data_IF_520436783401
#
_entry.id   IF_520436783401
#
_cell.length_a   1.000
_cell.length_b   1.000
_cell.length_c   1.000
_cell.angle_alpha   90.00
_cell.angle_beta   90.00
_cell.angle_gamma   90.00
#
_symmetry.space_group_name_H-M   'P 1'
#
loop_
_entity.id
_entity.type
_entity.pdbx_description
1 polymer ?
#
# COMPACT_ATOMS: atom_id res chain seq x y z
N UNK A 1 39.00 -7.16 -2.03
CA UNK A 1 38.49 -6.21 -3.50
C UNK A 1 38.32 -4.67 -3.36
N UNK A 2 39.18 -3.99 -3.78
CA UNK A 2 39.18 -2.14 -3.36
C UNK A 2 37.67 -1.90 -3.59
N UNK A 3 36.65 -1.53 -2.75
CA UNK A 3 35.24 -1.17 -2.79
C UNK A 3 35.88 0.21 -4.17
N UNK A 4 35.31 -0.06 -5.07
CA UNK A 4 34.70 0.72 -6.32
C UNK A 4 34.06 2.09 -5.80
N UNK A 5 34.40 3.42 -5.38
CA UNK A 5 33.55 4.18 -5.09
C UNK A 5 33.10 4.82 -5.94
N UNK A 6 31.89 4.80 -6.01
CA UNK A 6 30.82 5.53 -7.74
C UNK A 6 30.68 7.00 -6.87
N UNK A 7 31.05 7.52 -7.83
CA UNK A 7 30.90 9.38 -7.45
C UNK A 7 29.72 9.52 -8.22
N UNK A 8 28.82 10.22 -7.48
CA UNK A 8 27.67 10.78 -7.32
C UNK A 8 28.27 12.02 -8.11
N UNK A 9 27.01 11.65 -9.56
CA UNK A 9 27.37 13.34 -10.10
C UNK A 9 25.84 13.98 -10.05
N UNK A 10 24.61 12.84 -10.06
CA UNK A 10 22.92 13.43 -9.85
C UNK A 10 22.69 13.35 -8.90
N UNK A 11 21.39 14.47 -8.92
CA UNK A 11 20.73 14.41 -7.45
C UNK A 11 19.50 12.78 -7.78
N UNK A 12 18.82 12.90 -6.72
CA UNK A 12 18.42 11.63 -5.99
C UNK A 12 17.32 11.93 -7.66
N UNK A 13 16.57 12.80 -7.47
CA UNK A 13 14.99 13.24 -8.13
C UNK A 13 15.93 13.15 -10.15
N UNK A 14 17.35 13.65 -10.80
CA UNK A 14 17.47 13.20 -11.91
C UNK A 14 17.49 11.58 -11.94
N UNK A 15 18.30 11.28 -11.07
CA UNK A 15 18.66 9.83 -11.29
C UNK A 15 17.34 8.69 -11.90
N UNK A 16 16.54 9.25 -10.60
CA UNK A 16 15.22 8.31 -11.24
C UNK A 16 14.33 9.11 -12.18
N UNK A 17 14.46 10.25 -12.32
CA UNK A 17 13.92 10.65 -13.89
C UNK A 17 14.89 9.59 -14.91
N UNK A 18 16.04 9.68 -15.11
CA UNK A 18 16.53 9.43 -16.18
C UNK A 18 16.06 7.51 -16.18
N UNK A 19 15.98 7.08 -15.29
CA UNK A 19 15.97 5.59 -15.18
C UNK A 19 14.55 5.80 -15.40
N UNK A 20 13.50 6.01 -15.11
CA UNK A 20 11.92 6.19 -15.54
C UNK A 20 12.30 6.59 -17.42
N UNK A 21 13.18 7.05 -17.82
CA UNK A 21 13.10 7.29 -19.28
C UNK A 21 13.73 6.24 -19.76
N UNK A 22 14.70 5.84 -19.29
CA UNK A 22 15.13 4.53 -19.95
C UNK A 22 16.90 5.28 -20.08
N UNK A 23 17.24 6.24 -19.69
CA UNK A 23 18.74 6.40 -19.80
C UNK A 23 19.21 6.01 -18.61
N UNK A 24 20.79 6.08 -18.97
CA UNK A 24 22.03 5.44 -18.06
C UNK A 24 21.85 6.86 -16.75
N UNK A 25 21.81 6.47 -15.76
CA UNK A 25 22.09 7.16 -14.32
C UNK A 25 23.47 6.84 -14.19
N UNK A 26 24.07 7.91 -13.17
CA UNK A 26 24.90 7.54 -12.71
C UNK A 26 25.44 6.62 -11.54
N UNK A 27 24.62 5.69 -10.88
CA UNK A 27 24.59 4.73 -10.32
C UNK A 27 22.87 4.17 -10.11
N UNK A 28 22.09 2.76 -9.86
CA UNK A 28 20.87 2.27 -9.97
C UNK A 28 20.44 3.66 -8.75
N UNK A 29 19.55 3.34 -8.99
CA UNK A 29 18.65 4.36 -7.88
C UNK A 29 17.87 3.28 -6.78
N UNK A 30 17.87 3.73 -5.45
CA UNK A 30 17.71 3.01 -4.15
C UNK A 30 16.25 3.67 -3.76
N UNK A 31 14.95 2.60 -3.80
CA UNK A 31 14.45 3.04 -2.75
C UNK A 31 14.31 1.41 -1.22
N UNK A 32 13.71 2.54 -0.51
CA UNK A 32 13.56 1.63 0.77
C UNK A 32 12.60 2.87 1.42
N UNK A 33 10.86 1.97 2.25
CA UNK A 33 10.81 2.74 2.95
C UNK A 33 9.00 3.36 2.46
N UNK A 34 8.71 2.23 0.61
CA UNK A 34 6.97 1.97 0.95
C UNK A 34 6.62 0.90 1.09
N UNK A 35 5.72 0.73 0.66
CA UNK A 35 4.52 -0.33 1.18
C UNK A 35 5.50 -1.63 -0.03
N UNK A 36 5.69 -1.81 -0.96
CA UNK A 36 6.79 -2.26 -1.69
C UNK A 36 8.22 -2.71 -1.06
N UNK A 37 8.64 -1.69 -0.54
CA UNK A 37 10.01 -1.58 -0.59
C UNK A 37 10.42 -1.47 1.17
N UNK A 38 9.35 -2.10 1.95
CA UNK A 38 9.25 -1.48 2.95
C UNK A 38 10.43 -2.92 3.71
N UNK A 39 10.77 -1.99 4.90
CA UNK A 39 11.40 -2.90 5.89
C UNK A 39 10.61 -3.79 7.15
N UNK A 40 9.88 -4.70 7.90
CA UNK A 40 9.88 -5.24 9.01
C UNK A 40 10.36 -4.19 10.01
N UNK A 41 9.46 -4.18 11.03
CA UNK A 41 9.41 -3.43 11.94
C UNK A 41 10.96 -4.13 13.03
N UNK A 42 10.41 -5.29 13.25
CA UNK A 42 11.81 -6.49 13.97
C UNK A 42 13.38 -6.03 13.32
N UNK A 43 13.20 -6.23 11.53
CA UNK A 43 14.21 -6.36 11.19
C UNK A 43 14.99 -4.76 11.15
N UNK A 44 13.93 -3.78 10.99
CA UNK A 44 14.46 -2.43 11.39
C UNK A 44 15.02 -2.17 12.98
N UNK A 45 14.51 -2.34 13.57
CA UNK A 45 14.89 -1.76 15.33
C UNK A 45 16.40 -2.63 15.29
N UNK A 46 16.49 -4.23 14.58
CA UNK A 46 17.98 -4.87 14.78
C UNK A 46 19.03 -4.22 14.00
N UNK A 47 18.76 -3.51 12.90
CA UNK A 47 19.28 -2.45 11.42
C UNK A 47 19.98 -1.05 12.35
N UNK A 48 18.71 -0.41 13.20
CA UNK A 48 18.98 0.34 14.12
C UNK A 48 19.83 0.29 14.88
N UNK A 49 19.96 -0.68 15.60
CA UNK A 49 20.56 -1.02 16.71
C UNK A 49 22.10 -1.26 16.33
N UNK A 50 22.47 -2.51 15.29
CA UNK A 50 23.23 -2.27 14.54
C UNK A 50 24.02 -1.17 14.18
N UNK A 51 23.43 -0.18 13.15
CA UNK A 51 24.04 0.84 13.12
C UNK A 51 24.54 2.13 14.32
N UNK A 52 23.91 2.02 15.33
CA UNK A 52 23.78 2.71 16.70
C UNK A 52 23.22 4.41 16.23
N UNK A 53 21.79 3.28 15.75
CA UNK A 53 21.37 4.92 15.49
C UNK A 53 20.08 5.23 16.41
N UNK A 54 19.78 5.67 17.28
CA UNK A 54 18.36 5.98 18.39
C UNK A 54 17.25 6.50 17.94
N UNK A 55 16.40 6.36 17.70
CA UNK A 55 15.12 6.77 17.28
C UNK A 55 13.19 6.21 17.70
N UNK A 56 12.32 6.48 17.85
CA UNK A 56 11.10 6.11 17.76
C UNK A 56 11.29 5.26 16.42
N UNK A 57 10.63 4.07 16.05
CA UNK A 57 10.38 3.48 15.76
C UNK A 57 8.62 3.23 15.18
N UNK A 58 8.76 4.43 14.23
CA UNK A 58 6.87 4.54 13.42
C UNK A 58 6.29 3.23 12.87
N UNK A 59 5.33 2.93 12.96
CA UNK A 59 4.81 2.21 11.90
C UNK A 59 4.19 2.63 11.10
N UNK A 60 4.37 2.22 9.37
CA UNK A 60 3.59 2.81 8.04
C UNK A 60 2.63 1.58 7.93
N UNK A 61 2.38 0.53 7.89
CA UNK A 61 1.58 -0.57 7.81
C UNK A 61 1.87 -1.52 8.86
N UNK A 62 0.36 -1.49 9.69
CA UNK A 62 0.29 -2.35 10.63
C UNK A 62 -0.23 -3.57 10.35
N UNK A 63 -0.79 -3.80 8.96
CA UNK A 63 -1.07 -5.25 8.68
C UNK A 63 0.67 -6.11 8.20
N UNK A 64 1.16 -5.18 7.42
CA UNK A 64 2.43 -6.14 7.49
C UNK A 64 3.56 -5.77 7.69
N UNK A 65 3.24 -5.10 9.60
CA UNK A 65 4.68 -4.72 10.64
C UNK A 65 5.70 -3.84 9.53
N UNK A 66 4.93 -3.09 9.00
CA UNK A 66 6.54 -2.64 8.05
C UNK A 66 6.83 -1.19 9.11
N UNK A 67 8.11 -0.72 9.12
CA UNK A 67 8.37 0.22 9.62
C UNK A 67 8.29 1.63 8.56
N UNK A 68 8.31 2.96 9.07
CA UNK A 68 8.71 3.92 8.87
C UNK A 68 9.99 4.30 8.30
N UNK A 69 11.34 4.16 7.98
CA UNK A 69 12.63 4.46 7.97
C UNK A 69 12.75 5.67 8.22
N UNK A 70 13.55 6.46 9.48
CA UNK A 70 14.33 7.62 9.48
C UNK A 70 14.88 8.21 8.40
N UNK A 71 14.50 9.55 8.43
CA UNK A 71 16.04 10.21 7.08
C UNK A 71 17.13 9.96 7.63
N UNK A 72 17.76 9.98 8.54
CA UNK A 72 18.93 9.42 9.07
C UNK A 72 19.51 8.21 8.16
N UNK A 73 18.31 6.80 8.60
CA UNK A 73 18.49 5.67 7.82
C UNK A 73 18.41 5.50 5.86
N UNK A 74 17.49 6.80 5.79
CA UNK A 74 17.01 6.97 4.23
C UNK A 74 18.68 7.45 3.70
N UNK A 75 19.10 8.52 3.87
CA UNK A 75 20.33 8.92 3.88
C UNK A 75 21.71 8.09 3.63
N UNK A 76 21.54 7.41 4.92
CA UNK A 76 22.69 6.36 5.31
C UNK A 76 22.90 5.43 4.24
N UNK A 77 21.65 5.20 3.88
CA UNK A 77 22.06 4.07 2.59
C UNK A 77 21.37 4.55 0.95
N UNK A 78 21.60 5.98 1.17
CA UNK A 78 21.63 6.55 -0.15
C UNK A 78 20.12 6.40 -1.14
N UNK A 79 19.13 6.36 -0.25
CA UNK A 79 17.98 6.26 -1.01
C UNK A 79 17.16 7.38 -1.41
N UNK A 80 16.89 7.26 -2.89
CA UNK A 80 16.45 8.28 -3.52
C UNK A 80 15.44 8.65 -3.70
N UNK A 81 14.19 8.11 -3.02
CA UNK A 81 12.94 8.20 -3.36
C UNK A 81 12.30 8.56 -1.56
N UNK A 82 11.21 9.65 -1.83
CA UNK A 82 10.46 9.93 -0.70
C UNK A 82 9.13 9.78 -1.19
N UNK A 83 8.32 9.48 -0.06
CA UNK A 83 7.19 9.12 0.17
C UNK A 83 5.71 10.09 -0.23
N UNK A 84 4.96 10.19 -0.25
CA UNK A 84 3.98 11.44 -0.11
C UNK A 84 2.84 10.38 0.09
N UNK A 85 2.27 10.17 1.02
CA UNK A 85 0.59 9.31 1.03
C UNK A 85 -0.17 10.00 1.71
N UNK A 86 -1.32 9.83 1.33
CA UNK A 86 -2.58 10.25 2.12
C UNK A 86 -2.79 9.54 3.40
N UNK A 87 -3.72 9.83 4.49
CA UNK A 87 -4.28 9.43 5.68
C UNK A 87 -5.44 8.59 5.49
N UNK A 88 -6.13 8.13 6.21
CA UNK A 88 -7.30 7.63 6.49
C UNK A 88 -8.10 8.91 6.68
N UNK A 89 -9.98 8.85 6.08
CA UNK A 89 -10.47 10.02 6.33
C UNK A 89 -11.04 10.33 8.21
N UNK A 90 -11.15 11.16 7.99
CA UNK A 90 -11.66 11.94 9.59
C UNK A 90 -12.99 11.23 10.20
N UNK A 91 -14.15 10.57 8.84
CA UNK A 91 -14.89 9.76 8.89
C UNK A 91 -14.83 8.55 9.92
N UNK A 92 -13.61 8.47 9.77
CA UNK A 92 -13.11 6.56 10.14
C UNK A 92 -12.09 6.39 11.24
N UNK A 93 -13.23 5.94 12.49
CA UNK A 93 -11.82 5.58 13.32
C UNK A 93 -11.55 4.56 13.50
N UNK A 94 -9.98 3.96 12.99
CA UNK A 94 -9.78 2.69 12.87
C UNK A 94 -8.68 2.51 13.66
N UNK A 95 -9.55 1.89 14.69
CA UNK A 95 -8.52 1.43 16.54
C UNK A 95 -7.90 -0.11 16.34
N UNK A 96 -6.94 -0.19 16.85
CA UNK A 96 -6.58 -1.72 17.40
C UNK A 96 -7.10 -1.97 18.73
N UNK A 97 -8.20 -2.75 18.15
CA UNK A 97 -8.56 -3.52 19.81
C UNK A 97 -7.77 -4.58 20.15
N UNK A 98 -7.80 -4.53 21.16
CA UNK A 98 -7.19 -6.21 22.09
C UNK A 98 -8.10 -6.94 22.65
N UNK A 99 -8.13 -8.37 22.79
CA UNK A 99 -8.64 -9.48 23.06
C UNK A 99 -8.53 -10.24 23.78
N UNK A 100 -9.14 -11.74 24.33
CA UNK A 100 -8.32 -12.56 24.61
C UNK A 100 -9.37 -13.72 23.74
N UNK A 101 -8.62 -14.65 23.03
CA UNK A 101 -9.17 -15.70 22.13
C UNK A 101 -8.64 -16.96 22.60
N UNK A 102 -9.14 -17.58 23.17
CA UNK A 102 -8.64 -18.76 23.21
C UNK A 102 -7.18 -18.97 24.67
N UNK A 103 -7.58 -18.12 25.63
CA UNK A 103 -6.27 -17.52 26.72
C UNK A 103 -5.27 -16.84 25.81
N UNK A 104 -5.34 -16.69 24.58
CA UNK A 104 -3.73 -15.88 24.16
C UNK A 104 -4.42 -14.75 23.69
N UNK A 105 -3.66 -13.64 24.07
CA UNK A 105 -3.66 -12.64 24.01
C UNK A 105 -3.82 -12.00 22.27
N UNK A 106 -4.87 -11.41 21.35
CA UNK A 106 -4.70 -10.93 20.54
C UNK A 106 -5.07 -9.46 20.10
N UNK A 107 -4.68 -9.11 18.92
CA UNK A 107 -5.06 -7.86 18.12
C UNK A 107 -5.57 -7.70 17.24
N UNK A 108 -6.94 -7.34 17.02
CA UNK A 108 -7.30 -6.42 15.72
C UNK A 108 -7.73 -5.03 15.02
N UNK A 109 -7.37 -5.11 13.44
CA UNK A 109 -7.37 -3.72 13.03
C UNK A 109 -8.69 -4.19 12.18
N UNK A 110 -9.51 -3.14 12.42
CA UNK A 110 -10.76 -3.08 11.48
C UNK A 110 -10.53 -1.73 10.35
N UNK A 111 -10.46 -2.10 9.18
CA UNK A 111 -10.35 -1.42 8.01
C UNK A 111 -11.12 -0.82 7.45
N UNK A 112 -11.88 0.33 6.64
CA UNK A 112 -12.68 1.34 6.62
C UNK A 112 -13.39 0.37 5.74
N UNK A 113 -13.13 -0.81 5.01
CA UNK A 113 -13.74 -1.54 4.26
C UNK A 113 -14.70 -2.82 5.17
N UNK A 114 -14.16 -2.82 6.48
CA UNK A 114 -15.01 -3.46 7.28
C UNK A 114 -14.15 -4.95 7.04
N UNK A 115 -12.98 -5.38 6.70
CA UNK A 115 -12.24 -6.22 6.90
C UNK A 115 -11.48 -6.78 8.46
N UNK A 116 -11.66 -7.27 9.08
CA UNK A 116 -10.45 -7.31 9.94
C UNK A 116 -9.33 -8.11 10.19
N UNK A 117 -8.47 -7.82 10.24
CA UNK A 117 -7.12 -7.89 10.24
C UNK A 117 -6.75 -8.60 11.76
N UNK A 118 -6.28 -9.51 12.30
CA UNK A 118 -5.81 -10.18 13.24
C UNK A 118 -4.80 -10.57 13.57
N UNK A 119 -4.36 -10.62 14.85
CA UNK A 119 -2.46 -10.60 15.22
C UNK A 119 -2.51 -11.30 16.34
N UNK A 120 -1.85 -12.64 17.21
CA UNK A 120 -1.51 -12.49 18.09
C UNK A 120 -0.73 -11.79 18.81
N UNK A 121 -0.40 -11.38 20.21
CA UNK A 121 0.47 -10.52 20.94
C UNK A 121 1.74 -10.91 20.76
N UNK A 122 2.09 -12.46 20.79
CA UNK A 122 3.20 -12.89 21.16
C UNK A 122 3.80 -13.21 19.34
N UNK A 123 3.27 -13.21 18.47
CA UNK A 123 3.79 -13.45 17.14
C UNK A 123 3.20 -12.22 16.21
N UNK A 124 4.66 -11.20 16.08
CA UNK A 124 4.79 -10.37 15.59
C UNK A 124 5.21 -9.89 14.73
N UNK A 125 4.85 -11.22 13.49
CA UNK A 125 5.25 -10.69 11.89
C UNK A 125 4.15 -10.28 11.15
N UNK A 126 2.83 -11.02 10.66
CA UNK A 126 1.90 -9.75 10.05
C UNK A 126 0.41 -10.48 10.46
N UNK A 127 -0.56 -9.32 10.16
CA UNK A 127 -2.17 -9.43 10.49
C UNK A 127 -2.51 -10.31 9.39
N UNK A 128 -3.44 -11.52 9.39
CA UNK A 128 -4.11 -12.47 9.04
C UNK A 128 -5.73 -12.19 8.64
N UNK A 129 -6.44 -11.86 7.87
CA UNK A 129 -7.68 -12.05 7.81
C UNK A 129 -8.56 -12.45 8.77
N UNK A 130 -9.36 -11.86 9.46
CA UNK A 130 -10.23 -12.89 10.51
C UNK A 130 -11.64 -12.70 10.19
N UNK A 131 -11.96 -11.64 9.58
CA UNK A 131 -13.56 -11.47 8.79
C UNK A 131 -13.41 -10.69 8.00
N UNK A 132 -14.23 -11.01 7.19
CA UNK A 132 -14.70 -11.24 5.63
C UNK A 132 -16.39 -10.20 5.64
N UNK A 133 -16.23 -9.15 5.15
CA UNK A 133 -17.65 -8.16 5.73
C UNK A 133 -18.93 -8.86 4.74
N UNK A 134 -18.23 -9.16 3.53
CA UNK A 134 -18.94 -9.89 2.50
C UNK A 134 -19.41 -11.49 2.41
N UNK A 135 -18.60 -11.90 2.53
CA UNK A 135 -18.12 -13.67 3.31
C UNK A 135 -19.62 -14.26 2.44
N UNK A 136 -21.52 -13.93 2.78
CA UNK A 136 -22.19 -14.82 2.65
C UNK A 136 -23.12 -13.72 2.01
N UNK A 137 -22.29 -12.24 1.08
CA UNK A 137 -23.65 -11.54 0.82
C UNK A 137 -24.24 -11.77 -0.58
N UNK A 138 -25.47 -11.66 -0.77
CA UNK A 138 -25.84 -11.35 -1.97
C UNK A 138 -25.52 -10.10 -2.67
N UNK A 139 -26.15 -10.18 -4.19
CA UNK A 139 -26.37 -8.82 -4.89
C UNK A 139 -26.72 -7.67 -4.31
N UNK A 140 -27.87 -7.89 -3.61
CA UNK A 140 -28.53 -7.14 -2.85
C UNK A 140 -28.05 -6.51 -2.23
N UNK A 141 -27.20 -7.48 -0.82
CA UNK A 141 -26.76 -6.84 -0.08
C UNK A 141 -25.34 -6.04 -0.15
N UNK A 142 -24.44 -6.58 -1.14
CA UNK A 142 -23.56 -5.91 -1.94
C UNK A 142 -23.98 -4.39 -2.23
N UNK A 143 -25.16 -4.58 -3.14
CA UNK A 143 -25.85 -2.66 -3.41
C UNK A 143 -26.04 -2.15 -2.13
N UNK A 144 -26.32 -2.69 -0.64
CA UNK A 144 -26.50 -1.61 -0.18
C UNK A 144 -25.73 -1.49 1.10
N UNK A 145 -24.34 -2.52 0.79
CA UNK A 145 -23.16 -2.53 1.85
C UNK A 145 -23.04 -1.10 1.93
N UNK A 146 -22.49 -0.26 2.66
CA UNK A 146 -21.60 1.13 3.15
C UNK A 146 -20.35 0.92 2.57
N UNK A 147 -20.14 1.05 1.10
CA UNK A 147 -18.62 1.24 1.29
C UNK A 147 -17.82 2.44 1.40
N UNK A 148 -16.21 2.75 1.51
CA UNK A 148 -16.18 3.78 2.24
C UNK A 148 -16.03 4.86 0.88
N UNK A 149 -16.34 6.50 0.68
CA UNK A 149 -15.76 7.13 0.23
C UNK A 149 -14.16 7.71 -0.22
N UNK A 150 -14.21 7.53 -1.19
CA UNK A 150 -12.37 7.39 -1.93
C UNK A 150 -12.46 8.66 -1.97
N UNK A 151 -13.16 9.28 -2.77
CA UNK A 151 -13.70 11.19 -2.66
C UNK A 151 -13.27 12.06 -1.47
N UNK A 152 -13.51 11.62 -0.51
CA UNK A 152 -13.28 12.29 0.86
C UNK A 152 -11.96 13.02 1.03
N UNK A 153 -12.48 14.22 0.93
CA UNK A 153 -11.19 15.40 0.78
C UNK A 153 -10.32 15.28 2.16
N UNK A 154 -10.70 14.89 3.58
CA UNK A 154 -10.57 14.98 4.70
C UNK A 154 -9.01 14.23 4.72
N UNK A 155 -8.94 13.20 3.73
CA UNK A 155 -8.44 12.36 3.52
C UNK A 155 -6.47 12.80 2.92
N UNK A 156 -6.88 14.03 1.88
CA UNK A 156 -5.75 14.58 1.72
C UNK A 156 -4.98 15.97 2.22
N UNK A 157 -5.81 16.16 3.23
CA UNK A 157 -5.58 17.14 4.47
C UNK A 157 -4.11 17.48 4.87
N UNK A 158 -3.05 18.66 4.44
CA UNK A 158 -2.20 19.15 4.41
C UNK A 158 -1.28 18.72 3.49
N UNK A 159 -1.46 17.19 2.67
CA UNK A 159 -0.89 16.41 1.81
C UNK A 159 0.18 16.97 0.41
N UNK A 160 -0.45 18.29 0.32
CA UNK A 160 0.22 19.19 -0.57
C UNK A 160 1.09 19.78 -0.07
N UNK A 161 1.22 20.48 0.69
CA UNK A 161 2.22 21.28 1.91
C UNK A 161 3.06 20.40 1.98
N UNK A 162 3.19 18.90 2.52
CA UNK A 162 4.60 18.01 2.52
C UNK A 162 4.94 17.63 1.12
N UNK A 163 4.25 17.48 0.24
CA UNK A 163 4.76 17.51 -1.34
C UNK A 163 5.34 18.82 -1.57
N UNK A 164 4.95 19.56 -1.29
CA UNK A 164 5.71 20.65 -1.70
C UNK A 164 6.90 21.02 -1.06
N UNK A 165 6.86 21.00 0.50
CA UNK A 165 8.12 20.96 1.32
C UNK A 165 9.05 19.62 0.59
N UNK A 166 8.74 18.26 0.13
CA UNK A 166 9.99 17.97 -0.13
C UNK A 166 10.37 17.88 -1.54
N UNK A 167 9.56 18.68 -2.07
CA UNK A 167 9.87 19.08 -3.78
C UNK A 167 10.79 20.27 -3.73
N UNK A 168 10.98 21.09 -2.70
CA UNK A 168 11.27 22.42 -2.91
C UNK A 168 12.95 22.55 -2.01
N UNK A 169 12.93 21.52 -1.03
CA UNK A 169 14.15 21.56 0.06
C UNK A 169 14.49 20.53 -0.16
N UNK A 170 14.18 19.36 -0.95
CA UNK A 170 15.13 17.78 -0.50
C UNK A 170 15.71 17.55 -2.16
N UNK A 171 16.64 16.99 -2.59
CA UNK A 171 16.71 16.57 -3.78
C UNK A 171 15.99 15.24 -4.25
N UNK A 172 15.26 14.77 -3.57
CA UNK A 172 14.87 13.08 -3.41
C UNK A 172 13.70 13.20 -4.62
N UNK A 173 13.54 12.30 -5.39
CA UNK A 173 12.38 11.91 -6.60
C UNK A 173 11.00 11.90 -5.08
N UNK A 174 9.86 12.06 -5.43
CA UNK A 174 8.80 11.86 -4.86
C UNK A 174 7.94 10.38 -5.42
N UNK A 175 7.03 9.53 -4.45
CA UNK A 175 6.45 8.71 -5.25
C UNK A 175 5.14 8.66 -4.41
N UNK A 176 4.22 8.14 -4.82
CA UNK A 176 2.74 8.19 -3.87
C UNK A 176 2.90 6.58 -2.87
N UNK A 177 2.21 6.73 -2.24
CA UNK A 177 2.02 5.15 -1.42
C UNK A 177 1.52 4.51 -2.48
N UNK A 178 1.15 3.25 -2.25
CA UNK A 178 0.85 1.82 -3.06
C UNK A 178 -1.00 2.62 -2.94
N UNK A 179 -1.59 1.88 -3.96
CA UNK A 179 -3.01 2.21 -4.26
C UNK A 179 -3.74 1.72 -5.23
N UNK A 180 -4.94 1.57 -6.11
CA UNK A 180 -5.30 1.07 -6.70
C UNK A 180 -5.24 -0.13 -6.58
N UNK A 181 -5.76 -1.10 -6.02
CA UNK A 181 -5.94 -2.21 -5.13
C UNK A 181 -7.04 -3.16 -5.81
N UNK A 182 -7.44 -3.08 -6.88
CA UNK A 182 -8.54 -3.13 -7.46
C UNK A 182 -9.70 -4.53 -7.38
N UNK A 183 -8.31 -5.58 -7.43
CA UNK A 183 -8.85 -6.89 -7.33
C UNK A 183 -9.07 -7.89 -6.19
N UNK A 184 -7.57 -7.31 -5.90
CA UNK A 184 -7.52 -7.76 -3.88
C UNK A 184 -8.42 -7.16 -2.59
N UNK A 185 -8.81 -6.23 -2.95
CA UNK A 185 -9.71 -5.78 -2.19
C UNK A 185 -11.37 -6.58 -2.12
N UNK A 186 -11.44 -7.38 -3.35
CA UNK A 186 -12.43 -7.82 -3.90
C UNK A 186 -12.37 -9.25 -2.66
N UNK A 187 -11.70 -9.84 -2.87
CA UNK A 187 -11.27 -11.43 -2.37
C UNK A 187 -10.98 -11.01 -0.55
N UNK A 188 -10.31 -10.25 -0.39
CA UNK A 188 -10.61 -9.19 1.19
C UNK A 188 -11.56 -9.14 1.77
N UNK A 189 -12.55 -8.74 1.04
CA UNK A 189 -13.84 -8.61 1.38
C UNK A 189 -14.77 -9.86 1.23
N UNK A 190 -14.71 -10.33 0.08
CA UNK A 190 -15.37 -11.68 0.32
C UNK A 190 -14.90 -12.99 0.72
N UNK A 191 -13.79 -13.10 0.71
CA UNK A 191 -13.00 -14.49 1.44
C UNK A 191 -12.36 -15.03 0.30
N UNK A 192 -11.07 -15.59 -0.27
CA UNK A 192 -10.11 -15.69 -1.35
C UNK A 192 -11.02 -17.02 -1.92
N UNK A 193 -11.33 -17.95 -1.11
CA UNK A 193 -11.88 -19.21 -1.55
C UNK A 193 -13.62 -19.06 -2.20
N UNK A 194 -14.27 -18.11 -1.73
CA UNK A 194 -15.77 -17.77 -1.65
C UNK A 194 -15.39 -16.60 -3.49
N UNK A 195 -14.38 -16.29 -3.10
CA UNK A 195 -14.00 -14.97 -4.13
C UNK A 195 -14.04 -15.99 -5.75
N UNK A 196 -12.93 -17.07 -5.54
CA UNK A 196 -13.01 -17.50 -6.75
C UNK A 196 -14.03 -18.71 -7.45
N UNK A 197 -14.59 -19.47 -6.42
CA UNK A 197 -16.08 -20.05 -6.31
C UNK A 197 -17.00 -19.01 -7.48
N UNK A 198 -17.25 -17.88 -6.97
CA UNK A 198 -17.74 -16.43 -7.44
C UNK A 198 -17.73 -16.28 -8.95
N UNK A 199 -15.90 -16.20 -9.45
CA UNK A 199 -15.35 -15.96 -10.50
C UNK A 199 -16.06 -16.98 -11.33
N UNK A 200 -16.74 -17.85 -11.44
CA UNK A 200 -17.25 -19.31 -12.08
C UNK A 200 -18.77 -19.28 -12.30
N UNK A 201 -18.99 -19.03 -10.81
CA UNK A 201 -20.70 -19.41 -10.56
C UNK A 201 -21.40 -18.59 -10.09
N UNK A 202 -20.50 -17.17 -9.93
CA UNK A 202 -21.50 -15.85 -9.95
C UNK A 202 -20.94 -14.64 -10.30
N UNK A 203 -20.75 -14.57 -11.75
CA UNK A 203 -19.57 -13.56 -12.60
C UNK A 203 -20.62 -11.99 -12.27
N UNK A 204 -21.52 -12.03 -12.36
CA UNK A 204 -22.38 -11.03 -12.33
C UNK A 204 -22.08 -10.42 -10.60
N UNK A 205 -21.78 -10.73 -9.31
CA UNK A 205 -21.18 -10.50 -8.24
C UNK A 205 -19.97 -9.99 -8.35
N UNK A 206 -19.35 -10.70 -9.07
CA UNK A 206 -17.66 -10.17 -8.99
C UNK A 206 -17.54 -9.30 -9.94
N UNK A 207 -18.16 -9.16 -10.89
CA UNK A 207 -17.86 -7.49 -11.88
C UNK A 207 -18.61 -6.67 -10.94
N UNK A 208 -19.54 -6.74 -10.10
CA UNK A 208 -20.11 -5.66 -9.26
C UNK A 208 -19.30 -5.32 -8.21
N UNK A 209 -18.67 -6.12 -7.45
CA UNK A 209 -17.44 -6.02 -6.55
C UNK A 209 -16.45 -5.24 -6.97
N UNK A 210 -15.85 -5.55 -8.57
CA UNK A 210 -15.11 -4.46 -8.91
C UNK A 210 -15.14 -3.23 -9.23
N UNK A 211 -16.28 -3.33 -9.69
CA UNK A 211 -16.85 -2.05 -9.67
C UNK A 211 -16.70 -1.04 -8.41
N UNK A 212 -17.54 -1.72 -7.90
CA UNK A 212 -17.41 -0.58 -6.23
C UNK A 212 -15.60 -0.67 -5.84
N UNK A 213 -14.88 -1.01 -6.23
CA UNK A 213 -13.75 -1.12 -5.54
C UNK A 213 -12.64 0.00 -6.73
N UNK A 214 -13.07 -0.26 -7.68
CA UNK A 214 -12.68 0.65 -8.99
C UNK A 214 -13.42 2.12 -8.71
N UNK A 215 -14.48 2.09 -8.31
CA UNK A 215 -15.34 3.29 -8.45
C UNK A 215 -14.18 4.41 -7.08
N UNK A 216 -14.05 3.38 -5.81
CA UNK A 216 -13.47 4.01 -4.69
C UNK A 216 -12.05 4.59 -4.52
N UNK A 217 -11.20 3.39 -5.39
CA UNK A 217 -9.92 4.33 -6.18
C UNK A 217 -9.76 5.30 -7.40
N UNK A 218 -11.10 5.17 -7.51
CA UNK A 218 -10.98 6.10 -8.99
C UNK A 218 -11.08 7.70 -8.31
N UNK A 219 -11.86 7.85 -7.65
CA UNK A 219 -12.38 8.84 -6.58
C UNK A 219 -10.95 9.13 -5.85
N UNK A 220 -10.40 8.31 -4.85
CA UNK A 220 -9.38 8.84 -4.26
C UNK A 220 -7.91 9.02 -4.96
N UNK A 221 -8.18 8.45 -6.29
CA UNK A 221 -6.79 9.34 -7.11
C UNK A 221 -6.87 10.47 -7.41
N UNK A 222 -8.52 10.46 -8.06
CA UNK A 222 -8.89 11.89 -8.80
C UNK A 222 -8.33 12.63 -7.51
N UNK A 223 -9.08 12.89 -6.12
CA UNK A 223 -8.73 13.53 -4.89
C UNK A 223 -7.27 13.57 -4.88
N UNK A 224 -6.64 12.54 -4.93
CA UNK A 224 -5.11 12.94 -4.01
C UNK A 224 -3.88 13.23 -5.54
N UNK A 225 -4.57 13.01 -6.82
CA UNK A 225 -3.66 13.21 -7.80
C UNK A 225 -4.04 14.87 -8.17
N UNK A 226 -5.34 15.51 -7.27
CA UNK A 226 -5.63 17.05 -7.80
C UNK A 226 -4.35 17.85 -6.73
N UNK A 227 -4.16 17.17 -5.64
CA UNK A 227 -3.47 17.89 -4.78
C UNK A 227 -1.59 17.77 -5.03
N UNK A 228 -1.87 16.74 -5.41
CA UNK A 228 -0.15 16.63 -5.22
C UNK A 228 0.64 16.05 -7.14
N UNK A 229 -0.50 15.85 -7.88
CA UNK A 229 0.12 15.41 -9.23
C UNK A 229 1.41 16.04 -9.85
N UNK A 230 1.17 17.30 -9.87
CA UNK A 230 2.43 17.99 -10.42
C UNK A 230 3.83 18.39 -9.55
N UNK A 231 3.61 17.49 -8.46
CA UNK A 231 4.62 17.34 -7.51
C UNK A 231 5.28 16.14 -7.64
N UNK A 232 4.34 15.03 -7.81
CA UNK A 232 4.98 13.52 -7.41
C UNK A 232 6.29 13.09 -9.18
N UNK A 233 6.91 12.48 -9.05
CA UNK A 233 7.37 11.64 -10.05
C UNK A 233 7.39 10.43 -10.08
N UNK A 234 6.63 9.30 -9.11
CA UNK A 234 6.07 8.22 -9.23
C UNK A 234 4.77 8.17 -8.59
N UNK A 235 3.54 7.33 -9.61
CA UNK A 235 2.49 7.34 -9.34
C UNK A 235 1.90 5.91 -8.85
N UNK A 236 2.18 4.60 -7.58
CA UNK A 236 2.57 3.55 -7.54
C UNK A 236 0.81 3.00 -7.42
N UNK A 237 0.54 1.92 -8.29
CA UNK A 237 -0.64 1.07 -7.99
C UNK A 237 -0.40 -0.12 -8.03
N UNK A 238 -0.82 -1.27 -7.43
CA UNK A 238 -0.56 -2.36 -7.43
C UNK A 238 -2.03 -3.68 -7.09
N UNK A 239 -1.70 -4.64 -7.54
CA UNK A 239 -2.68 -5.77 -7.13
C UNK A 239 -2.09 -7.17 -7.54
N UNK A 240 -2.62 -7.86 -6.54
CA UNK A 240 -1.95 -9.48 -6.29
C UNK A 240 -2.48 -10.42 -7.71
N UNK A 241 -2.13 -10.34 -8.50
CA UNK A 241 -2.53 -11.14 -9.77
C UNK A 241 -2.43 -12.43 -9.78
N UNK A 242 -0.89 -13.15 -9.03
CA UNK A 242 -0.10 -14.28 -9.32
C UNK A 242 0.07 -14.67 -7.40
N UNK A 243 0.17 -15.89 -7.23
CA UNK A 243 1.55 -17.11 -7.01
C UNK A 243 2.32 -17.05 -6.98
N UNK A 244 3.06 -17.57 -5.99
CA UNK A 244 4.46 -18.21 -6.51
C UNK A 244 4.63 -19.40 -7.87
N UNK A 245 3.48 -19.98 -8.03
CA UNK A 245 3.55 -20.87 -9.12
C UNK A 245 2.70 -20.39 -10.48
N UNK A 246 2.28 -19.38 -10.19
CA UNK A 246 1.51 -18.34 -11.53
C UNK A 246 0.26 -17.91 -11.42
N UNK A 247 -0.46 -17.52 -12.16
CA UNK A 247 -1.77 -16.30 -12.10
C UNK A 247 -2.83 -17.22 -10.79
N UNK A 248 -3.55 -16.63 -10.38
CA UNK A 248 -4.00 -17.01 -9.31
C UNK A 248 -5.58 -17.48 -9.87
N UNK A 249 -5.70 -16.56 -11.41
CA UNK A 249 -6.88 -17.00 -12.20
C UNK A 249 -6.77 -16.90 -14.01
N UNK A 250 -7.00 -17.45 -14.67
CA UNK A 250 -7.19 -18.05 -16.03
C UNK A 250 -6.92 -16.55 -16.46
N UNK A 251 -5.92 -16.24 -17.69
CA UNK A 251 -5.20 -15.27 -18.33
C UNK A 251 -6.81 -14.41 -19.19
N UNK A 252 -7.77 -15.24 -19.68
CA UNK A 252 -8.63 -14.70 -20.22
C UNK A 252 -9.68 -14.04 -19.09
N UNK A 253 -10.11 -14.22 -17.66
CA UNK A 253 -10.39 -13.77 -16.90
C UNK A 253 -9.86 -12.55 -17.06
N UNK A 254 -8.45 -12.74 -16.73
CA UNK A 254 -7.91 -11.12 -16.29
C UNK A 254 -8.17 -10.12 -17.70
N UNK A 255 -7.56 -10.72 -19.10
CA UNK A 255 -7.86 -10.13 -20.06
C UNK A 255 -9.43 -9.35 -20.38
N UNK A 256 -10.49 -10.12 -19.82
CA UNK A 256 -11.89 -10.01 -20.38
C UNK A 256 -12.20 -8.86 -18.94
N UNK A 257 -11.74 -8.83 -17.97
CA UNK A 257 -12.58 -8.86 -16.49
C UNK A 257 -11.75 -8.01 -15.81
N UNK A 258 -10.51 -8.00 -15.18
CA UNK A 258 -9.80 -7.55 -14.78
C UNK A 258 -8.89 -6.14 -15.33
N UNK A 259 -8.20 -6.24 -16.41
CA UNK A 259 -7.79 -5.94 -17.19
C UNK A 259 -7.98 -4.21 -17.75
N UNK A 260 -9.68 -4.63 -18.18
CA UNK A 260 -9.88 -2.86 -18.33
C UNK A 260 -9.97 -1.86 -17.46
N UNK A 261 -10.54 -2.12 -16.07
CA UNK A 261 -10.51 -1.57 -14.89
C UNK A 261 -9.12 -1.36 -14.38
N UNK A 262 -7.72 -1.98 -14.82
CA UNK A 262 -6.93 -1.69 -14.04
C UNK A 262 -6.12 -0.67 -15.47
N UNK A 263 -6.98 -0.31 -16.74
CA UNK A 263 -6.59 0.45 -17.73
C UNK A 263 -6.87 1.88 -17.26
#
# INVERSE_FOLDING_TARGET
>A
MKRRVIKETMSSRERVRKTLNHEIPDRVPIDLGGFQTGIHRIAYEELLDHLGISGEVKILDPVQQLAQPSDKLLERFHVDIRYVCAHGPDSFDGGIEHHIRNGRDWHDLKDEFGVVWSMPDDQQLYMDISHHPLARASIADLNDYPFPDGGDMSRFTGVRNMALELRNETPYALSTGIGGVVYEYCWYMRGLEQWFVDMIENPAFCEAMLEKTLKFWMDYYTGFLTEVGDLVDIVMIGDDLAGQQGPLFSPDFYRQVVKPRQK
#
